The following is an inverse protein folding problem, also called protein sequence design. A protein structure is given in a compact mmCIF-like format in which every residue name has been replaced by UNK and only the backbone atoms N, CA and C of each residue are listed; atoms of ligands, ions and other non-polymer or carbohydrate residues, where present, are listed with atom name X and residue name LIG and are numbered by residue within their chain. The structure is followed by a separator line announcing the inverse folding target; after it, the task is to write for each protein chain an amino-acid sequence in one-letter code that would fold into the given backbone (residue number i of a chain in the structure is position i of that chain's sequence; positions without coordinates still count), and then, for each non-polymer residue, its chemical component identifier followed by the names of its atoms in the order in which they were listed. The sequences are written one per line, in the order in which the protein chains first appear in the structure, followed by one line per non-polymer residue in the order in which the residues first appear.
data_IF_257373763322
#
_entry.id   IF_257373763322
#
_cell.length_a   1.000
_cell.length_b   1.000
_cell.length_c   1.000
_cell.angle_alpha   90.00
_cell.angle_beta   90.00
_cell.angle_gamma   90.00
#
_symmetry.space_group_name_H-M   'P 1'
#
loop_
_entity.id
_entity.type
_entity.pdbx_description
1 polymer ?
#
# COMPACT_ATOMS: atom_id res chain seq x y z
N UNK A 1 18.84 24.86 18.05
CA UNK A 1 18.43 24.65 16.37
C UNK A 1 19.42 23.69 16.07
N UNK A 2 18.57 22.61 15.46
CA UNK A 2 19.29 21.96 15.17
C UNK A 2 19.95 21.97 13.66
N UNK A 3 21.50 21.70 13.66
CA UNK A 3 23.00 22.15 13.25
C UNK A 3 22.73 20.84 12.10
N UNK A 4 22.16 19.69 11.50
CA UNK A 4 21.97 19.13 10.87
C UNK A 4 21.74 19.28 9.58
N UNK A 5 21.84 18.67 8.46
CA UNK A 5 21.33 18.64 7.14
C UNK A 5 19.55 18.42 7.48
N UNK A 6 19.01 19.30 6.43
CA UNK A 6 17.40 18.82 6.56
C UNK A 6 16.92 17.93 5.79
N UNK A 7 17.87 16.98 4.63
CA UNK A 7 17.52 15.84 4.43
C UNK A 7 18.98 15.31 4.39
N UNK A 8 18.90 13.73 4.52
CA UNK A 8 19.67 12.98 4.84
C UNK A 8 19.41 11.44 4.35
N UNK A 9 20.45 10.68 3.76
CA UNK A 9 20.56 9.57 3.51
C UNK A 9 21.14 8.69 5.51
N UNK A 10 19.79 7.73 5.57
CA UNK A 10 19.82 7.10 7.03
C UNK A 10 20.42 5.73 6.56
N UNK A 11 21.15 4.59 7.12
CA UNK A 11 20.92 3.39 7.00
C UNK A 11 21.22 2.44 8.26
N UNK A 12 19.92 1.41 8.38
CA UNK A 12 19.71 0.96 9.62
C UNK A 12 20.11 -0.44 10.05
N UNK A 13 20.24 -0.82 10.49
CA UNK A 13 20.83 -1.99 11.23
C UNK A 13 20.56 -2.49 12.28
N UNK A 14 20.52 -3.39 12.97
CA UNK A 14 20.61 -4.38 13.67
C UNK A 14 20.12 -3.41 15.32
N UNK A 15 20.68 -2.40 15.31
CA UNK A 15 20.57 -2.12 16.65
C UNK A 15 19.02 -1.09 16.76
N UNK A 16 18.56 -1.54 17.99
CA UNK A 16 17.19 -0.70 18.63
C UNK A 16 18.20 0.59 18.84
N UNK A 17 17.77 1.63 18.03
CA UNK A 17 17.81 3.35 18.42
C UNK A 17 16.61 3.80 19.21
N UNK A 18 16.79 4.03 20.76
CA UNK A 18 15.70 4.75 21.32
C UNK A 18 15.91 5.84 21.30
N UNK A 19 15.08 6.91 20.89
CA UNK A 19 15.35 8.72 21.17
C UNK A 19 14.00 9.24 20.54
N UNK A 20 14.19 10.73 21.08
CA UNK A 20 13.27 11.55 21.02
C UNK A 20 14.17 13.35 20.25
N UNK A 21 13.45 13.72 19.29
CA UNK A 21 13.96 14.83 18.97
C UNK A 21 12.78 16.37 19.28
N UNK A 22 13.50 17.20 18.94
CA UNK A 22 12.56 18.86 19.40
C UNK A 22 11.88 19.45 17.96
N UNK A 23 12.32 18.42 17.05
CA UNK A 23 11.36 18.95 15.53
C UNK A 23 10.62 17.60 14.88
N UNK A 24 9.59 17.69 14.09
CA UNK A 24 8.78 16.82 13.59
C UNK A 24 10.06 16.01 12.28
N UNK A 25 10.18 14.77 12.31
CA UNK A 25 11.03 14.00 11.40
C UNK A 25 10.16 13.28 10.69
N UNK A 26 9.94 13.25 9.02
CA UNK A 26 9.87 12.28 8.22
C UNK A 26 10.79 11.24 7.77
N UNK A 27 10.42 10.08 7.72
CA UNK A 27 11.40 8.91 7.10
C UNK A 27 11.05 8.37 5.71
N UNK A 28 11.22 8.54 5.11
CA UNK A 28 10.76 7.64 3.52
C UNK A 28 11.53 6.23 3.54
N UNK A 29 11.05 5.39 3.04
CA UNK A 29 11.25 3.95 2.94
C UNK A 29 11.84 3.62 1.58
N UNK A 30 13.36 3.71 1.07
CA UNK A 30 14.30 3.51 0.17
C UNK A 30 13.96 1.80 -0.41
N UNK A 31 14.47 1.37 0.64
CA UNK A 31 14.79 -0.65 0.59
C UNK A 31 15.53 -0.98 1.66
N UNK A 32 15.19 -2.24 1.78
CA UNK A 32 14.80 -3.37 2.99
C UNK A 32 13.50 -2.71 4.15
N UNK A 33 13.89 -3.40 5.00
CA UNK A 33 12.55 -3.07 6.37
C UNK A 33 13.44 -2.88 7.85
N UNK A 34 12.25 -1.29 7.63
CA UNK A 34 12.56 -0.82 9.25
C UNK A 34 11.38 -0.76 10.12
N UNK A 35 11.68 -1.13 11.26
CA UNK A 35 10.59 -1.30 12.32
C UNK A 35 10.78 -0.50 13.05
N UNK A 36 9.54 0.46 13.76
CA UNK A 36 9.32 1.59 13.53
C UNK A 36 8.24 1.56 15.11
N UNK A 37 8.24 1.74 16.41
CA UNK A 37 7.28 1.89 17.31
C UNK A 37 7.26 3.60 17.65
N UNK A 38 6.40 4.10 17.81
CA UNK A 38 6.14 5.61 18.14
C UNK A 38 5.10 5.96 19.05
N UNK A 39 5.71 6.47 20.43
CA UNK A 39 4.36 6.02 21.27
C UNK A 39 3.93 5.28 21.61
N UNK A 40 4.35 3.86 21.80
CA UNK A 40 3.85 2.30 22.04
C UNK A 40 2.95 2.16 20.67
N UNK A 41 2.97 2.73 19.31
CA UNK A 41 2.22 1.98 18.47
C UNK A 41 3.46 1.34 17.23
N UNK A 42 3.84 0.49 17.49
CA UNK A 42 4.24 0.01 16.32
C UNK A 42 3.97 -0.07 14.93
N UNK A 43 4.96 -0.05 14.04
CA UNK A 43 5.36 0.43 12.86
C UNK A 43 6.06 -0.17 11.48
N UNK A 44 5.40 -0.46 10.45
CA UNK A 44 6.78 -0.23 9.51
C UNK A 44 7.05 0.12 8.38
N UNK A 45 7.88 0.17 7.88
CA UNK A 45 8.95 1.85 6.53
C UNK A 45 9.01 0.65 5.78
N UNK A 46 8.89 -0.14 4.75
CA UNK A 46 9.17 -0.42 3.65
C UNK A 46 9.36 0.70 2.39
N UNK A 47 9.61 0.54 1.27
CA UNK A 47 8.99 1.30 -0.23
C UNK A 47 8.16 1.74 0.20
N UNK A 48 7.76 2.73 -0.65
CA UNK A 48 6.38 3.91 -0.59
C UNK A 48 6.13 3.71 0.96
N UNK A 49 6.39 3.31 2.22
CA UNK A 49 6.10 4.11 3.29
C UNK A 49 7.08 5.02 3.47
N UNK A 50 6.05 5.12 4.21
CA UNK A 50 6.39 7.56 5.16
C UNK A 50 5.65 7.21 6.48
N UNK A 51 7.00 7.27 7.88
CA UNK A 51 6.64 7.37 8.94
C UNK A 51 6.69 8.44 9.33
N UNK A 52 5.74 9.70 9.72
CA UNK A 52 5.36 10.64 10.69
C UNK A 52 6.07 10.60 12.07
N UNK A 53 6.89 11.55 12.67
CA UNK A 53 7.43 11.59 13.77
C UNK A 53 7.31 12.78 14.06
N UNK A 54 6.51 13.17 15.34
CA UNK A 54 6.22 14.70 15.59
C UNK A 54 6.94 14.73 16.67
N UNK A 55 7.64 16.00 16.52
CA UNK A 55 8.47 17.10 17.72
C UNK A 55 8.02 16.08 19.24
N UNK A 56 9.31 16.12 19.85
CA UNK A 56 9.01 15.49 21.21
C UNK A 56 8.57 13.95 21.26
N UNK A 57 8.09 13.38 20.29
CA UNK A 57 7.42 11.79 20.20
C UNK A 57 8.78 10.75 20.65
N UNK A 58 8.48 10.43 21.71
CA UNK A 58 9.77 8.85 21.62
C UNK A 58 9.66 8.03 20.82
N UNK A 59 10.06 7.34 20.11
CA UNK A 59 10.17 6.47 19.25
C UNK A 59 11.61 5.78 19.07
N UNK A 60 11.14 4.24 18.86
CA UNK A 60 12.79 3.60 18.71
C UNK A 60 12.60 3.06 16.98
N UNK A 61 13.88 2.45 16.78
CA UNK A 61 13.49 2.17 15.28
C UNK A 61 14.95 1.10 15.31
N UNK A 62 14.63 0.38 14.32
CA UNK A 62 15.69 -1.15 14.12
C UNK A 62 15.58 -1.31 12.92
N UNK A 63 16.66 -2.47 12.25
CA UNK A 63 16.54 -2.93 11.00
C UNK A 63 17.07 -4.39 10.99
N UNK A 64 16.27 -5.59 11.23
CA UNK A 64 16.96 -6.77 11.62
C UNK A 64 17.70 -6.97 10.34
N UNK A 65 17.04 -6.61 8.93
CA UNK A 65 17.54 -7.26 7.65
C UNK A 65 18.31 -5.88 6.74
N UNK A 66 18.61 -4.98 7.74
CA UNK A 66 19.52 -3.74 7.38
C UNK A 66 18.33 -2.81 5.79
N UNK A 67 18.35 -1.73 6.46
CA UNK A 67 17.16 -0.91 5.42
C UNK A 67 17.85 0.59 5.26
N UNK A 68 17.71 1.14 4.10
CA UNK A 68 18.15 2.56 4.05
C UNK A 68 16.93 3.11 3.87
N UNK A 69 16.98 4.65 4.05
CA UNK A 69 15.69 5.88 4.22
C UNK A 69 16.01 6.67 3.84
N UNK A 70 15.44 7.88 2.84
CA UNK A 70 15.64 9.33 3.01
C UNK A 70 15.21 9.62 4.59
N UNK A 71 15.70 11.27 5.30
CA UNK A 71 15.15 10.86 6.44
C UNK A 71 14.93 13.10 6.40
N UNK A 72 13.87 13.79 6.29
CA UNK A 72 13.52 14.47 6.41
C UNK A 72 13.46 15.31 8.23
N UNK A 73 14.08 16.21 8.46
CA UNK A 73 14.41 16.86 9.38
C UNK A 73 13.75 18.22 9.65
N UNK A 74 12.59 18.33 9.73
CA UNK A 74 11.61 19.18 9.50
C UNK A 74 12.14 20.84 10.30
N UNK A 75 12.32 21.97 9.48
CA UNK A 75 12.59 23.17 10.14
C UNK A 75 12.03 23.62 10.94
N UNK A 76 11.84 24.88 12.18
CA UNK A 76 10.92 25.34 12.40
C UNK A 76 9.91 25.93 12.16
N UNK A 77 8.70 26.20 12.52
CA UNK A 77 7.51 26.49 12.17
C UNK A 77 7.48 27.83 11.02
N UNK A 78 8.26 28.64 11.43
CA UNK A 78 8.68 29.95 10.62
C UNK A 78 8.95 29.64 9.38
N UNK A 79 10.14 28.51 9.09
CA UNK A 79 10.57 28.10 8.01
C UNK A 79 9.61 27.49 7.16
N UNK A 80 8.21 26.78 7.74
CA UNK A 80 7.57 26.04 6.98
C UNK A 80 6.72 27.37 6.56
N UNK A 81 6.11 28.49 7.60
CA UNK A 81 5.30 29.46 6.90
C UNK A 81 6.12 30.15 5.76
N UNK A 82 6.99 30.55 6.18
CA UNK A 82 7.76 31.15 4.91
C UNK A 82 8.00 30.44 3.47
N UNK A 83 8.13 29.24 3.14
CA UNK A 83 8.39 28.13 2.39
C UNK A 83 7.16 27.73 1.91
N UNK A 84 5.83 27.09 2.17
CA UNK A 84 4.98 26.55 2.19
C UNK A 84 3.71 27.30 2.16
N UNK A 85 3.55 29.09 2.70
CA UNK A 85 2.49 29.85 2.78
C UNK A 85 1.22 29.36 3.25
N UNK A 86 0.00 29.95 2.17
CA UNK A 86 -1.13 29.08 3.51
C UNK A 86 -1.24 27.90 3.53
N UNK A 87 -0.60 26.46 2.80
CA UNK A 87 -0.28 25.17 2.93
C UNK A 87 0.53 25.09 4.41
N UNK A 88 0.97 25.79 4.74
CA UNK A 88 1.41 25.43 6.25
C UNK A 88 0.79 25.10 7.00
N UNK A 89 -0.34 25.30 7.55
CA UNK A 89 -1.09 24.98 8.31
C UNK A 89 -1.68 23.07 8.05
N UNK A 90 -1.88 22.85 7.13
CA UNK A 90 -2.23 21.62 6.50
C UNK A 90 -1.06 20.66 6.94
N UNK A 91 0.41 21.49 6.62
CA UNK A 91 1.35 20.63 6.67
C UNK A 91 1.92 20.39 8.23
N UNK A 92 1.62 21.29 9.17
CA UNK A 92 1.80 21.33 10.64
C UNK A 92 0.62 20.13 10.89
N UNK A 93 -0.77 19.75 10.59
CA UNK A 93 -1.58 19.03 10.50
C UNK A 93 -1.18 17.76 10.42
N UNK A 94 -0.37 17.73 9.75
CA UNK A 94 0.61 16.09 8.91
C UNK A 94 1.50 15.65 9.60
N UNK A 95 2.43 16.78 10.99
CA UNK A 95 3.76 16.76 11.12
C UNK A 95 2.77 16.17 12.78
N UNK A 96 1.74 16.49 13.21
CA UNK A 96 1.53 16.81 14.47
C UNK A 96 1.26 15.24 14.18
N UNK A 97 0.63 14.38 13.31
CA UNK A 97 0.00 12.73 13.49
C UNK A 97 1.24 11.87 13.51
N UNK A 98 1.30 11.45 14.37
CA UNK A 98 2.16 10.14 14.65
C UNK A 98 1.50 8.55 13.48
N UNK A 99 2.24 8.17 12.88
CA UNK A 99 1.86 7.10 12.39
C UNK A 99 2.42 7.26 10.29
N UNK A 100 2.15 5.50 10.24
CA UNK A 100 2.66 5.66 8.78
C UNK A 100 1.71 5.68 7.56
N UNK A 101 2.37 6.58 6.74
CA UNK A 101 1.14 7.23 5.44
C UNK A 101 1.90 6.00 4.04
N UNK A 102 1.41 6.37 3.13
CA UNK A 102 1.70 5.58 2.17
C UNK A 102 1.73 6.53 0.97
N UNK A 103 2.91 6.70 0.04
CA UNK A 103 3.00 7.38 -0.71
C UNK A 103 2.50 6.89 -1.94
N UNK A 104 2.58 7.93 -2.89
CA UNK A 104 2.05 7.75 -4.17
C UNK A 104 3.02 7.33 -5.26
N UNK A 105 3.03 6.92 -6.51
CA UNK A 105 4.20 6.88 -7.37
C UNK A 105 5.09 7.95 -7.48
N UNK A 106 3.96 9.30 -7.67
CA UNK A 106 5.07 10.53 -8.22
C UNK A 106 5.76 10.81 -7.26
N UNK A 107 5.19 10.84 -5.91
CA UNK A 107 6.20 10.97 -4.11
C UNK A 107 7.30 10.05 -4.28
N UNK A 108 7.07 8.62 -4.50
CA UNK A 108 8.12 7.85 -4.84
C UNK A 108 9.36 8.37 -5.57
N UNK A 109 8.40 8.73 -6.63
CA UNK A 109 9.70 9.47 -7.71
C UNK A 109 10.65 10.20 -6.98
N UNK A 110 9.80 11.14 -6.33
CA UNK A 110 10.52 12.59 -6.47
C UNK A 110 11.51 12.32 -5.04
N UNK A 111 11.15 11.37 -4.10
CA UNK A 111 11.76 10.80 -2.84
C UNK A 111 13.34 10.48 -3.94
N UNK A 112 12.96 8.99 -4.71
CA UNK A 112 14.29 8.46 -5.22
C UNK A 112 14.57 9.12 -5.93
N UNK A 113 14.32 10.48 -6.61
CA UNK A 113 14.99 11.29 -7.28
C UNK A 113 15.91 12.18 -5.98
N UNK A 114 15.38 12.61 -5.43
CA UNK A 114 16.18 13.29 -3.94
C UNK A 114 17.22 12.35 -3.40
N UNK A 115 16.84 10.94 -3.14
CA UNK A 115 18.20 10.28 -2.46
C UNK A 115 19.44 9.60 -3.55
N UNK A 116 19.16 10.30 -4.33
CA UNK A 116 20.36 9.77 -5.70
C UNK A 116 20.79 11.31 -6.16
N UNK A 117 20.03 12.21 -5.66
CA UNK A 117 20.87 14.21 -5.54
C UNK A 117 21.58 14.04 -5.31
N UNK A 118 22.17 15.33 -5.52
CA UNK A 118 23.13 16.16 -4.72
C UNK A 118 23.02 16.78 -3.10
N UNK A 119 22.16 15.51 -2.27
CA UNK A 119 21.98 16.12 -1.23
C UNK A 119 22.36 17.00 -0.08
N UNK A 120 24.23 16.82 -0.11
CA UNK A 120 25.16 17.87 -0.01
C UNK A 120 24.82 19.28 -0.14
N UNK A 121 24.71 19.57 -1.15
CA UNK A 121 24.04 21.07 -1.72
C UNK A 121 22.57 21.35 -0.75
N UNK A 122 22.80 22.55 0.18
CA UNK A 122 22.25 22.95 0.95
C UNK A 122 20.56 23.45 0.22
N UNK A 123 21.02 23.79 -1.04
CA UNK A 123 19.97 24.60 -2.12
C UNK A 123 18.65 23.55 -2.38
N UNK A 124 19.55 22.60 -3.49
CA UNK A 124 18.91 21.06 -3.25
C UNK A 124 17.99 20.58 -2.02
N UNK A 125 18.68 20.34 -1.11
CA UNK A 125 18.25 19.65 0.08
C UNK A 125 17.48 20.84 0.50
N UNK A 126 17.34 21.95 0.64
CA UNK A 126 16.32 23.03 1.37
C UNK A 126 14.90 23.18 0.26
N UNK A 127 15.17 22.78 -1.17
CA UNK A 127 13.95 22.85 -2.14
C UNK A 127 13.39 21.44 -2.33
N UNK A 128 14.04 20.75 -2.60
CA UNK A 128 13.53 19.30 -1.73
C UNK A 128 12.73 18.97 -0.78
N UNK A 129 13.21 19.55 0.67
CA UNK A 129 11.76 19.61 1.55
C UNK A 129 10.85 20.11 1.48
N UNK A 130 11.05 21.32 0.97
CA UNK A 130 9.54 22.23 -0.09
C UNK A 130 8.79 21.55 -0.62
N UNK A 131 9.32 20.82 -1.87
CA UNK A 131 8.32 20.17 -2.88
C UNK A 131 7.95 18.79 -2.06
N UNK A 132 8.80 17.73 -1.03
CA UNK A 132 8.21 16.52 -0.22
C UNK A 132 7.06 17.23 0.60
N UNK A 133 7.34 18.03 1.22
CA UNK A 133 6.23 18.83 2.13
C UNK A 133 4.85 18.80 1.63
N UNK A 134 4.81 20.01 -0.04
CA UNK A 134 4.07 20.13 -0.51
C UNK A 134 3.40 18.74 -1.65
N UNK A 135 4.19 17.70 -1.67
CA UNK A 135 3.19 16.84 -2.48
C UNK A 135 2.73 15.94 -1.19
N UNK A 136 2.85 15.97 0.11
CA UNK A 136 2.25 15.67 1.18
C UNK A 136 0.94 15.83 0.93
N UNK A 137 0.92 16.85 1.05
CA UNK A 137 -0.44 18.05 1.47
C UNK A 137 -1.70 17.80 0.78
N UNK A 138 -2.90 16.61 1.66
CA UNK A 138 -3.97 16.54 0.96
C UNK A 138 -5.11 17.51 -0.04
N UNK A 139 -4.76 18.58 0.29
CA UNK A 139 -5.39 19.41 0.10
C UNK A 139 -5.29 20.23 -1.45
N UNK A 140 -4.23 19.84 -2.06
CA UNK A 140 -3.96 20.43 -3.50
C UNK A 140 -3.01 19.01 -4.33
N UNK A 141 -3.57 17.74 -4.26
CA UNK A 141 -3.62 16.42 -4.77
C UNK A 141 -4.92 16.76 -6.02
N UNK A 142 -5.25 17.47 -6.91
CA UNK A 142 -6.14 16.68 -8.04
C UNK A 142 -5.31 15.45 -8.00
N UNK A 143 -6.24 14.49 -7.16
CA UNK A 143 -6.27 12.91 -7.89
C UNK A 143 -5.71 13.08 -9.04
N UNK A 144 -4.88 12.85 -9.97
CA UNK A 144 -5.43 12.11 -11.38
C UNK A 144 -6.61 11.21 -10.81
N UNK A 145 -7.41 10.77 -11.70
CA UNK A 145 -8.57 10.19 -11.72
C UNK A 145 -7.44 8.61 -11.96
N UNK A 146 -8.09 8.09 -10.26
CA UNK A 146 -7.09 7.08 -9.92
C UNK A 146 -7.04 6.20 -11.07
N UNK A 147 -5.93 5.82 -11.20
CA UNK A 147 -5.95 4.91 -12.36
C UNK A 147 -6.59 3.64 -11.53
N UNK A 148 -7.52 3.16 -12.34
CA UNK A 148 -8.53 1.82 -11.63
C UNK A 148 -7.71 1.38 -11.50
N UNK A 149 -8.19 0.30 -10.26
CA UNK A 149 -6.62 -0.94 -10.35
C UNK A 149 -6.92 -1.62 -11.60
N UNK A 150 -5.73 -2.42 -11.68
CA UNK A 150 -5.69 -3.08 -13.12
C UNK A 150 -6.37 -4.21 -13.64
N UNK A 151 -8.36 -4.28 -13.23
CA UNK A 151 -9.11 -4.98 -13.09
C UNK A 151 -8.66 -6.23 -14.08
N UNK A 152 -8.50 -5.88 -15.27
CA UNK A 152 -8.31 -6.65 -16.77
C UNK A 152 -7.62 -7.94 -16.33
N UNK A 153 -6.18 -6.79 -15.87
CA UNK A 153 -4.90 -8.06 -15.75
C UNK A 153 -5.29 -8.66 -14.36
N UNK A 154 -6.10 -8.30 -13.35
CA UNK A 154 -6.69 -9.33 -12.10
C UNK A 154 -7.19 -10.62 -12.65
N UNK A 155 -8.27 -10.19 -13.37
CA UNK A 155 -9.23 -11.24 -13.97
C UNK A 155 -8.73 -12.42 -14.62
N UNK A 156 -7.64 -12.11 -15.72
CA UNK A 156 -6.81 -12.37 -16.56
C UNK A 156 -5.79 -13.57 -15.87
N UNK A 157 -5.30 -12.87 -14.82
CA UNK A 157 -4.15 -13.74 -13.25
C UNK A 157 -4.97 -14.67 -12.88
N UNK A 158 -6.23 -13.97 -12.42
CA UNK A 158 -6.68 -15.24 -11.55
C UNK A 158 -7.84 -16.09 -12.55
N UNK A 159 -8.35 -16.06 -13.81
CA UNK A 159 -8.55 -17.10 -14.24
C UNK A 159 -7.63 -18.16 -15.07
N UNK A 160 -6.48 -17.60 -15.09
CA UNK A 160 -5.07 -18.29 -15.60
C UNK A 160 -4.81 -19.63 -14.70
N UNK A 161 -4.75 -19.27 -13.32
CA UNK A 161 -4.53 -19.34 -12.06
C UNK A 161 -5.18 -20.31 -11.13
N UNK A 162 -6.57 -20.19 -11.62
CA UNK A 162 -7.74 -20.43 -11.02
C UNK A 162 -7.42 -21.73 -9.87
N UNK A 163 -6.97 -22.41 -10.19
CA UNK A 163 -6.57 -24.00 -9.37
C UNK A 163 -5.67 -23.87 -8.77
N UNK A 164 -4.77 -23.02 -8.54
CA UNK A 164 -3.63 -22.77 -7.87
C UNK A 164 -4.17 -22.08 -6.54
N UNK A 165 -3.07 -21.93 -5.31
CA UNK A 165 -3.17 -21.08 -4.36
C UNK A 165 -2.65 -19.54 -4.68
N UNK A 166 -3.68 -18.78 -4.91
CA UNK A 166 -3.46 -17.41 -5.11
C UNK A 166 -3.30 -16.50 -4.06
N UNK A 167 -1.93 -15.73 -3.78
CA UNK A 167 -1.85 -14.70 -2.99
C UNK A 167 -2.75 -13.26 -3.15
N UNK A 168 -2.75 -12.33 -2.17
CA UNK A 168 -2.91 -11.48 -2.22
C UNK A 168 -1.28 -10.07 -3.16
N UNK A 169 -0.21 -10.96 -2.83
CA UNK A 169 0.77 -10.26 -2.99
C UNK A 169 1.31 -10.16 -4.63
N UNK A 170 0.34 -11.17 -5.38
CA UNK A 170 0.18 -11.76 -6.75
C UNK A 170 -0.09 -10.57 -7.37
N UNK A 171 -1.71 -10.19 -6.91
CA UNK A 171 -2.45 -9.04 -7.55
C UNK A 171 -1.90 -7.45 -6.78
N UNK A 172 -1.08 -7.75 -6.06
CA UNK A 172 -0.47 -6.40 -5.59
C UNK A 172 0.75 -5.82 -6.60
N UNK A 173 1.25 -7.20 -6.64
CA UNK A 173 2.61 -7.15 -8.01
C UNK A 173 2.26 -7.15 -9.27
N UNK A 174 1.11 -6.81 -9.77
CA UNK A 174 0.47 -6.57 -10.94
C UNK A 174 -0.45 -5.27 -10.96
N UNK A 175 -0.76 -4.46 -9.86
CA UNK A 175 -1.09 -3.36 -9.50
C UNK A 175 -0.21 -2.41 -9.33
N UNK A 176 0.98 -3.03 -9.13
CA UNK A 176 2.58 -1.97 -8.69
C UNK A 176 2.35 -1.34 -7.08
N UNK A 177 1.68 -2.25 -6.31
CA UNK A 177 1.65 -1.85 -4.88
C UNK A 177 1.85 -3.06 -4.13
N UNK A 178 2.06 -2.39 -3.03
CA UNK A 178 2.39 -3.37 -1.54
C UNK A 178 0.33 -4.14 -0.84
N UNK A 179 0.68 -5.20 -0.93
CA UNK A 179 -0.48 -5.84 -0.30
C UNK A 179 -1.44 -5.15 0.55
N UNK A 180 -0.94 -4.21 1.43
CA UNK A 180 -1.76 -3.46 2.64
C UNK A 180 -2.41 -2.18 1.48
N UNK A 181 -1.72 -1.52 0.20
CA UNK A 181 -1.90 -0.88 -0.74
C UNK A 181 -3.10 -1.38 -1.39
N UNK A 182 -3.23 -2.25 -1.97
CA UNK A 182 -4.12 -3.02 -2.67
C UNK A 182 -5.41 -3.11 -1.65
N UNK A 183 -5.27 -3.66 -0.45
CA UNK A 183 -6.10 -4.08 0.27
C UNK A 183 -7.16 -2.37 0.25
N UNK A 184 -6.28 -1.64 0.75
CA UNK A 184 -7.07 -0.28 0.97
C UNK A 184 -7.81 -0.01 -0.61
N UNK A 185 -6.74 0.08 -0.86
CA UNK A 185 -7.70 0.99 -2.92
C UNK A 185 -8.90 0.02 -3.29
N UNK A 186 -9.08 -1.77 -2.96
CA UNK A 186 -9.89 -2.59 -3.47
C UNK A 186 -11.04 -2.10 -2.57
N UNK A 187 -11.02 -2.01 -1.29
CA UNK A 187 -11.84 -1.18 -0.16
C UNK A 187 -12.62 -0.33 -0.54
N UNK A 188 -11.98 0.89 -0.91
CA UNK A 188 -12.03 2.57 -1.06
C UNK A 188 -12.66 2.13 -2.75
N UNK A 189 -12.40 1.48 -3.55
CA UNK A 189 -13.13 0.98 -5.02
C UNK A 189 -14.29 0.26 -4.77
N UNK A 190 -14.26 -0.49 -4.38
CA UNK A 190 -15.38 -2.23 -4.04
C UNK A 190 -16.13 -2.65 -3.29
N UNK A 191 -15.53 -1.96 -1.75
CA UNK A 191 -16.11 -1.82 -0.69
C UNK A 191 -15.67 -3.80 -0.23
N UNK A 192 -14.50 -4.25 -0.78
CA UNK A 192 -14.01 -5.45 -0.87
C UNK A 192 -13.02 -5.60 -0.59
N UNK A 193 -12.71 -6.80 0.21
CA UNK A 193 -10.76 -7.12 0.19
C UNK A 193 -10.55 -8.15 -0.98
N UNK A 194 -9.21 -8.33 -1.20
CA UNK A 194 -8.64 -8.78 -2.27
C UNK A 194 -8.84 -10.02 -2.41
N UNK A 195 -8.96 -11.08 -1.43
CA UNK A 195 -9.29 -12.23 -0.96
C UNK A 195 -10.75 -12.46 -1.21
N UNK A 196 -11.80 -11.70 -1.10
CA UNK A 196 -13.09 -11.84 -1.60
C UNK A 196 -13.02 -11.40 -2.64
N UNK A 197 -12.38 -10.28 -3.40
CA UNK A 197 -12.65 -10.55 -5.18
C UNK A 197 -11.86 -11.19 -5.99
N UNK A 198 -10.53 -12.11 -5.46
CA UNK A 198 -10.25 -13.46 -5.92
C UNK A 198 -11.52 -14.31 -5.61
N UNK A 199 -12.33 -14.79 -4.80
CA UNK A 199 -13.50 -15.75 -4.07
C UNK A 199 -14.25 -15.11 -5.59
N UNK A 200 -14.87 -14.31 -5.31
CA UNK A 200 -15.73 -13.55 -6.46
C UNK A 200 -15.62 -14.21 -8.08
N UNK A 201 -14.61 -13.62 -8.62
CA UNK A 201 -13.80 -14.20 -9.62
C UNK A 201 -13.66 -15.88 -10.19
N UNK A 202 -13.07 -16.15 -9.34
CA UNK A 202 -13.54 -18.31 -9.13
C UNK A 202 -14.84 -18.57 -9.22
N UNK A 203 -15.77 -18.26 -8.24
CA UNK A 203 -17.13 -18.52 -8.34
C UNK A 203 -17.91 -18.08 -10.13
N UNK A 204 -17.67 -16.70 -10.64
CA UNK A 204 -18.26 -16.52 -11.41
C UNK A 204 -17.61 -17.86 -12.45
N UNK A 205 -16.72 -17.80 -12.78
CA UNK A 205 -15.75 -18.74 -13.51
C UNK A 205 -15.87 -20.17 -13.61
N UNK A 206 -16.39 -20.36 -12.02
CA UNK A 206 -17.36 -21.83 -12.15
C UNK A 206 -18.31 -22.11 -12.83
N UNK A 207 -19.68 -20.84 -12.14
CA UNK A 207 -20.80 -20.25 -12.53
C UNK A 207 -20.55 -20.52 -14.64
N UNK A 208 -19.74 -19.81 -15.22
CA UNK A 208 -19.11 -19.81 -16.62
C UNK A 208 -19.16 -21.55 -17.18
N UNK A 209 -17.86 -22.47 -16.27
CA UNK A 209 -17.66 -23.93 -16.45
C UNK A 209 -19.12 -24.55 -16.55
N UNK A 210 -20.09 -24.52 -15.30
CA UNK A 210 -21.41 -24.97 -15.00
C UNK A 210 -22.21 -25.03 -16.09
N UNK A 211 -22.47 -23.79 -16.81
CA UNK A 211 -22.97 -23.84 -17.97
C UNK A 211 -22.56 -24.07 -19.23
N UNK A 212 -21.45 -23.84 -19.13
CA UNK A 212 -20.79 -24.37 -20.73
C UNK A 212 -20.44 -25.68 -20.73
N UNK A 213 -20.31 -26.33 -20.42
CA UNK A 213 -19.61 -27.51 -20.05
C UNK A 213 -20.44 -28.83 -19.45
N UNK A 214 -19.92 -30.11 -19.94
CA UNK A 214 -20.43 -31.10 -19.34
C UNK A 214 -19.67 -31.94 -18.39
N UNK A 215 -18.59 -31.03 -17.63
CA UNK A 215 -17.43 -31.36 -16.58
C UNK A 215 -18.31 -31.18 -15.50
N UNK A 216 -17.62 -32.88 -14.95
CA UNK A 216 -18.24 -32.94 -13.50
C UNK A 216 -17.96 -31.85 -12.28
N UNK A 217 -18.68 -31.89 -11.12
CA UNK A 217 -18.52 -30.58 -10.68
C UNK A 217 -17.83 -30.43 -9.66
N UNK A 218 -17.07 -31.71 -9.12
CA UNK A 218 -15.80 -32.17 -8.77
C UNK A 218 -15.00 -31.65 -9.66
N UNK A 219 -14.80 -31.73 -10.40
CA UNK A 219 -13.46 -31.53 -11.18
C UNK A 219 -13.85 -30.04 -11.52
N UNK A 220 -15.12 -29.03 -11.85
CA UNK A 220 -15.02 -27.72 -11.77
C UNK A 220 -14.61 -27.26 -10.36
N UNK A 221 -14.90 -27.44 -9.12
CA UNK A 221 -14.43 -27.26 -8.27
C UNK A 221 -12.89 -26.47 -7.81
N UNK A 222 -12.56 -28.27 -8.48
CA UNK A 222 -10.63 -28.16 -8.60
C UNK A 222 -9.95 -27.39 -9.38
N UNK A 223 -10.89 -27.02 -10.68
CA UNK A 223 -10.18 -26.02 -12.05
C UNK A 223 -10.19 -24.79 -10.93
N UNK A 224 -11.12 -24.52 -10.68
CA UNK A 224 -11.71 -22.62 -9.78
C UNK A 224 -11.21 -23.08 -8.54
N UNK A 225 -10.12 -23.74 -7.89
CA UNK A 225 -9.19 -23.86 -7.01
C UNK A 225 -10.28 -23.92 -5.64
N UNK A 226 -10.88 -24.57 -5.55
CA UNK A 226 -11.62 -25.44 -4.08
C UNK A 226 -11.49 -27.13 -4.15
N UNK A 227 -10.86 -27.18 -2.34
CA UNK A 227 -10.38 -28.31 -1.98
C UNK A 227 -11.33 -29.46 -2.14
N UNK A 228 -13.01 -29.12 -2.37
CA UNK A 228 -13.93 -30.24 -2.33
C UNK A 228 -15.25 -29.36 -3.13
N UNK A 229 -15.83 -30.60 -4.09
CA UNK A 229 -16.98 -30.62 -4.40
C UNK A 229 -18.04 -29.64 -2.76
N UNK A 230 -17.85 -30.27 -2.31
CA UNK A 230 -19.28 -29.60 -1.02
C UNK A 230 -19.05 -28.25 -0.80
N UNK A 231 -17.52 -27.83 -0.28
CA UNK A 231 -16.99 -26.05 -0.38
C UNK A 231 -17.25 -25.65 -1.16
N UNK A 232 -17.27 -26.12 -2.61
CA UNK A 232 -17.87 -25.53 -4.10
C UNK A 232 -19.34 -24.99 -3.99
N UNK A 233 -20.06 -25.84 -3.55
CA UNK A 233 -21.31 -26.15 -3.34
C UNK A 233 -21.88 -24.81 -2.42
N UNK A 234 -21.35 -24.77 -1.17
CA UNK A 234 -21.21 -23.92 -0.12
C UNK A 234 -21.32 -22.80 -0.43
N UNK A 235 -20.58 -22.46 -1.82
CA UNK A 235 -19.90 -21.13 -1.63
C UNK A 235 -20.92 -20.74 -3.29
N UNK A 236 -21.28 -21.59 -3.71
CA UNK A 236 -22.07 -21.07 -5.05
C UNK A 236 -23.38 -21.02 -4.46
N UNK A 237 -23.83 -22.13 -3.73
CA UNK A 237 -25.17 -21.43 -2.44
C UNK A 237 -25.13 -20.07 -1.87
N UNK A 238 -24.19 -19.73 -1.00
CA UNK A 238 -23.97 -18.21 -0.63
C UNK A 238 -23.69 -16.83 -1.59
N UNK A 239 -23.34 -17.21 -2.52
CA UNK A 239 -23.01 -16.20 -3.65
C UNK A 239 -24.22 -16.00 -4.57
N UNK A 240 -24.47 -17.25 -5.26
CA UNK A 240 -25.68 -16.80 -6.49
C UNK A 240 -27.33 -17.43 -5.48
N UNK A 241 -27.08 -17.81 -4.52
CA UNK A 241 -28.52 -18.33 -3.90
C UNK A 241 -29.15 -19.87 -4.69
N UNK A 242 -28.20 -20.52 -5.62
CA UNK A 242 -28.37 -21.33 -5.83
C UNK A 242 -27.29 -23.05 -6.05
N UNK A 243 -27.15 -23.85 -5.92
CA UNK A 243 -26.69 -24.81 -6.12
C UNK A 243 -26.02 -24.98 -7.47
N UNK A 244 -24.77 -25.63 -7.22
CA UNK A 244 -24.09 -25.93 -8.75
C UNK A 244 -24.77 -26.72 -9.69
N UNK A 245 -25.64 -27.86 -9.44
CA UNK A 245 -26.70 -28.83 -10.43
C UNK A 245 -27.88 -27.98 -10.41
N UNK A 246 -28.35 -26.87 -10.13
CA UNK A 246 -28.96 -25.95 -10.20
C UNK A 246 -28.81 -24.73 -11.49
N UNK A 247 -27.50 -24.57 -11.19
CA UNK A 247 -27.26 -23.10 -12.19
C UNK A 247 -26.95 -23.71 -13.58
N UNK A 248 -26.45 -25.48 -13.44
CA UNK A 248 -26.30 -26.13 -14.70
C UNK A 248 -27.71 -26.10 -15.67
N UNK A 249 -28.71 -26.81 -14.64
CA UNK A 249 -29.84 -27.31 -15.28
C UNK A 249 -30.90 -26.56 -16.41
N UNK A 250 -30.56 -25.14 -15.28
CA UNK A 250 -30.79 -23.54 -16.29
C UNK A 250 -30.32 -23.02 -17.69
N UNK A 251 -29.10 -23.72 -18.00
CA UNK A 251 -28.51 -23.79 -19.06
C UNK A 251 -29.10 -24.97 -20.18
N UNK A 252 -29.36 -25.70 -19.47
CA UNK A 252 -30.09 -27.02 -20.58
C UNK A 252 -31.25 -26.86 -21.27
N UNK A 253 -32.02 -25.90 -20.37
CA UNK A 253 -33.61 -25.68 -20.94
C UNK A 253 -34.07 -24.86 -21.88
N UNK A 254 -33.02 -23.93 -22.49
CA UNK A 254 -32.62 -22.75 -23.39
C UNK A 254 -32.69 -23.46 -24.64
#
# INVERSE_FOLDING_TARGET
MSNGPILSLRHYRDDLIAHAHDHPQLVFGLGGRLDFEVDGRGGRVERQDLMVIPAGAHHTCGSPVGSHCLVLDVPAENWLAQSLGERSSDCLRLLDRPGPLLLDNRQQQLVDWLAHGPMDDPLIARQGAVLLLASLNPGNSPLPPSRELPYASFDAHIEQYAAYPLQVADLARLAGLSSARLHARLMAERGITPMEYIRQRRLLRGRQLLQGSSLPIGEIASRVGYSSQSAFAAAMLKAFGRSPGALRRESGDN
#
